data_IF_718461277465
#
_entry.id   IF_718461277465
#
_cell.length_a   1.000
_cell.length_b   1.000
_cell.length_c   1.000
_cell.angle_alpha   90.00
_cell.angle_beta   90.00
_cell.angle_gamma   90.00
#
_symmetry.space_group_name_H-M   'P 1'
#
loop_
_entity.id
_entity.type
_entity.pdbx_description
1 polymer ?
#
# COMPACT_ATOMS: atom_id res chain seq x y z
N UNK A 1 -69.30 6.38 -36.06
CA UNK A 1 -68.39 5.74 -36.97
C UNK A 1 -66.62 7.34 -36.01
N UNK A 2 -66.49 6.91 -34.82
CA UNK A 2 -65.76 7.13 -34.03
C UNK A 2 -64.07 6.75 -34.44
N UNK A 3 -63.12 7.59 -35.04
CA UNK A 3 -61.89 7.15 -35.25
C UNK A 3 -61.21 7.60 -34.01
N UNK A 4 -60.53 6.63 -33.07
CA UNK A 4 -59.54 6.88 -32.37
C UNK A 4 -58.28 6.62 -32.52
N UNK A 5 -57.77 7.48 -32.60
CA UNK A 5 -55.72 8.09 -32.70
C UNK A 5 -55.62 7.59 -31.66
N UNK A 6 -54.38 6.04 -31.78
CA UNK A 6 -53.69 5.64 -31.05
C UNK A 6 -52.31 6.33 -30.33
N UNK A 7 -52.24 7.17 -29.00
CA UNK A 7 -51.53 7.71 -28.71
C UNK A 7 -50.44 6.80 -28.59
N UNK A 8 -49.14 7.55 -28.99
CA UNK A 8 -48.09 6.99 -29.23
C UNK A 8 -47.41 7.09 -27.98
N UNK A 9 -47.08 5.85 -27.27
CA UNK A 9 -46.36 5.70 -25.71
C UNK A 9 -44.85 5.97 -26.18
N UNK A 10 -44.18 7.24 -25.87
CA UNK A 10 -42.95 7.28 -25.42
C UNK A 10 -42.44 5.95 -24.74
N UNK A 11 -41.20 4.98 -25.43
CA UNK A 11 -40.27 4.23 -24.67
C UNK A 11 -39.41 5.22 -23.50
N UNK A 12 -39.08 4.71 -22.62
CA UNK A 12 -37.60 5.28 -21.89
C UNK A 12 -36.42 4.99 -22.49
N UNK A 13 -36.08 5.81 -23.29
CA UNK A 13 -34.76 5.43 -23.70
C UNK A 13 -34.07 4.62 -22.44
N UNK A 14 -33.71 3.66 -22.53
CA UNK A 14 -32.48 2.80 -22.05
C UNK A 14 -31.02 3.69 -21.16
N UNK A 15 -31.03 4.85 -21.47
CA UNK A 15 -30.29 5.72 -21.13
C UNK A 15 -30.08 6.28 -19.43
N UNK A 16 -30.96 5.98 -18.58
CA UNK A 16 -31.16 6.69 -17.40
C UNK A 16 -30.96 5.95 -15.99
N UNK A 17 -30.38 4.97 -16.29
CA UNK A 17 -29.81 4.16 -15.05
C UNK A 17 -28.64 3.54 -15.27
N UNK A 18 -27.84 4.17 -15.66
CA UNK A 18 -26.26 4.60 -15.06
C UNK A 18 -26.47 5.02 -13.53
N UNK A 19 -26.66 4.01 -12.78
CA UNK A 19 -26.07 4.27 -11.51
C UNK A 19 -24.85 4.18 -11.65
N UNK A 20 -24.14 5.84 -10.94
CA UNK A 20 -22.41 6.13 -11.06
C UNK A 20 -21.72 4.54 -10.35
N UNK A 21 -21.44 3.82 -11.31
CA UNK A 21 -20.48 2.75 -10.40
C UNK A 21 -19.40 3.32 -9.38
N UNK A 22 -19.66 3.36 -8.56
CA UNK A 22 -18.48 3.55 -7.31
C UNK A 22 -16.96 3.49 -7.65
N UNK A 23 -16.38 4.08 -8.18
CA UNK A 23 -14.66 4.22 -8.91
C UNK A 23 -14.11 3.03 -8.17
N UNK A 24 -13.44 2.49 -8.85
CA UNK A 24 -12.53 1.30 -7.90
C UNK A 24 -11.50 1.50 -7.56
N UNK A 25 -10.75 0.78 -6.37
CA UNK A 25 -9.44 1.26 -5.96
C UNK A 25 -7.90 1.37 -7.56
N UNK A 26 -8.20 0.54 -8.29
CA UNK A 26 -7.65 0.52 -9.95
C UNK A 26 -7.86 1.92 -10.57
N UNK A 27 -9.02 2.54 -10.34
CA UNK A 27 -9.48 3.54 -10.94
C UNK A 27 -9.03 4.77 -10.49
N UNK A 28 -9.06 5.03 -9.55
CA UNK A 28 -8.68 5.81 -8.16
C UNK A 28 -7.17 5.97 -8.50
N UNK A 29 -6.15 4.89 -8.12
CA UNK A 29 -5.01 5.05 -8.35
C UNK A 29 -4.59 5.34 -9.51
N UNK A 30 -5.20 5.12 -11.14
CA UNK A 30 -4.86 6.13 -12.32
C UNK A 30 -5.37 7.30 -12.33
N UNK A 31 -6.22 7.70 -11.92
CA UNK A 31 -6.41 9.22 -11.91
C UNK A 31 -5.70 10.07 -10.72
N UNK A 32 -5.37 9.32 -9.53
CA UNK A 32 -3.94 9.97 -8.75
C UNK A 32 -2.60 10.11 -9.65
N UNK A 33 -2.42 8.92 -9.92
CA UNK A 33 -0.84 9.16 -11.04
C UNK A 33 -0.77 9.65 -11.98
N UNK A 34 -2.02 10.21 -12.76
CA UNK A 34 -2.13 11.39 -13.72
C UNK A 34 -1.79 12.94 -13.34
N UNK A 35 -2.99 13.15 -11.99
CA UNK A 35 -2.64 14.41 -11.21
C UNK A 35 -1.26 14.75 -11.29
N UNK A 36 -0.83 13.39 -9.91
CA UNK A 36 0.66 13.88 -9.82
C UNK A 36 1.76 14.00 -10.66
N UNK A 37 1.24 13.21 -11.95
CA UNK A 37 2.20 13.76 -12.86
C UNK A 37 2.31 14.67 -13.84
N UNK A 38 0.89 15.42 -13.80
CA UNK A 38 0.43 16.72 -13.93
C UNK A 38 0.94 18.19 -12.91
N UNK A 39 1.82 16.98 -11.35
CA UNK A 39 1.91 18.32 -10.78
C UNK A 39 0.20 18.64 -10.07
N UNK A 40 -0.37 18.11 -9.88
CA UNK A 40 -1.93 18.53 -9.34
C UNK A 40 -1.85 17.71 -7.61
N UNK A 41 -1.02 18.27 -6.79
CA UNK A 41 -0.99 17.86 -5.51
C UNK A 41 -2.47 17.86 -4.35
N UNK A 42 -2.83 19.28 -4.51
CA UNK A 42 -4.05 19.26 -3.72
C UNK A 42 -4.99 18.70 -3.93
N UNK A 43 -5.67 18.26 -5.14
CA UNK A 43 -6.62 17.41 -5.24
C UNK A 43 -6.17 16.08 -4.70
N UNK A 44 -5.23 15.07 -5.12
CA UNK A 44 -4.88 14.24 -4.71
C UNK A 44 -4.46 13.96 -3.06
N UNK A 45 -3.83 15.23 -2.43
CA UNK A 45 -3.67 15.40 -0.87
C UNK A 45 -5.02 15.12 0.06
N UNK A 46 -6.11 15.82 -0.63
CA UNK A 46 -7.23 16.14 0.18
C UNK A 46 -8.00 15.21 0.00
N UNK A 47 -8.21 14.02 -1.18
CA UNK A 47 -8.79 12.83 -1.46
C UNK A 47 -8.58 11.70 -0.29
N UNK A 48 -7.54 11.72 -0.30
CA UNK A 48 -6.18 10.35 0.33
C UNK A 48 -6.72 10.86 1.92
N UNK A 49 -6.91 12.48 2.50
CA UNK A 49 -7.11 12.67 3.55
C UNK A 49 -8.27 12.37 4.13
N UNK A 50 -9.17 12.61 2.90
CA UNK A 50 -10.93 12.03 3.70
C UNK A 50 -11.35 11.02 3.47
N UNK A 51 -10.26 9.67 2.87
CA UNK A 51 -10.23 8.26 3.13
C UNK A 51 -9.62 8.00 4.42
N UNK A 52 -8.11 8.98 5.15
CA UNK A 52 -7.37 8.80 5.87
C UNK A 52 -7.77 9.16 7.47
N UNK A 53 -7.85 10.50 7.32
CA UNK A 53 -8.08 11.05 8.59
C UNK A 53 -9.47 10.65 9.57
N UNK A 54 -10.10 9.99 9.27
CA UNK A 54 -11.57 9.34 9.91
C UNK A 54 -11.07 8.79 10.79
N UNK A 55 -10.09 7.83 10.59
CA UNK A 55 -9.11 6.41 11.08
C UNK A 55 -8.81 7.01 12.54
N UNK A 56 -8.37 8.28 12.74
CA UNK A 56 -7.60 9.39 13.29
C UNK A 56 -8.35 9.80 14.50
N UNK A 57 -9.70 10.28 14.42
CA UNK A 57 -11.20 10.73 15.31
C UNK A 57 -10.35 11.01 16.52
N UNK A 58 -10.04 9.52 17.11
CA UNK A 58 -9.80 9.46 18.62
C UNK A 58 -8.24 9.55 18.67
N UNK A 59 -7.63 9.65 18.07
CA UNK A 59 -6.23 9.43 17.80
C UNK A 59 -5.12 10.87 18.45
N UNK A 60 -4.30 10.86 19.49
CA UNK A 60 -3.52 12.02 19.76
C UNK A 60 -2.28 12.43 19.03
N UNK A 61 -2.26 11.17 17.87
CA UNK A 61 -1.26 11.75 16.79
C UNK A 61 -0.95 12.25 15.82
N UNK A 62 -2.53 12.88 14.98
CA UNK A 62 -2.44 13.54 14.22
C UNK A 62 -3.90 14.70 14.90
N UNK A 63 -3.87 15.65 15.13
CA UNK A 63 -4.93 16.90 14.95
C UNK A 63 -5.03 16.96 13.93
N UNK A 64 -6.49 16.59 13.62
CA UNK A 64 -7.27 16.48 12.16
C UNK A 64 -7.31 18.10 12.45
N UNK A 65 -7.67 19.17 13.16
CA UNK A 65 -7.86 20.46 13.21
C UNK A 65 -6.90 20.91 12.40
N UNK A 66 -5.61 20.47 12.33
CA UNK A 66 -4.17 21.33 11.82
C UNK A 66 -4.53 20.90 9.62
N UNK A 67 -5.56 20.53 9.59
CA UNK A 67 -5.90 20.13 8.49
C UNK A 67 -4.92 20.97 7.58
N UNK A 68 -4.74 22.42 7.27
CA UNK A 68 -4.31 23.04 6.81
C UNK A 68 -2.10 23.07 7.12
N UNK A 69 -1.76 22.24 7.68
CA UNK A 69 -0.74 22.37 7.97
C UNK A 69 -0.28 20.82 7.17
N UNK A 70 -0.94 19.74 7.98
CA UNK A 70 -1.20 18.78 6.97
C UNK A 70 -0.75 18.55 5.45
N UNK A 71 -2.02 18.92 4.79
CA UNK A 71 -1.91 19.31 3.45
C UNK A 71 -0.63 20.12 3.23
N UNK A 72 -0.18 21.25 3.88
CA UNK A 72 1.27 21.79 3.13
C UNK A 72 2.62 21.09 3.77
N UNK A 73 2.20 19.67 4.72
CA UNK A 73 3.57 18.84 4.61
C UNK A 73 3.88 17.51 3.31
N UNK A 74 2.71 17.28 3.40
CA UNK A 74 2.27 16.37 2.27
C UNK A 74 2.56 16.98 0.42
N UNK A 75 2.22 18.35 0.48
CA UNK A 75 2.72 19.45 -0.33
C UNK A 75 4.03 18.85 -0.62
N UNK A 76 4.32 19.58 0.40
CA UNK A 76 6.49 19.01 0.12
C UNK A 76 6.88 17.95 0.72
N UNK A 77 6.05 16.87 0.59
CA UNK A 77 6.42 15.74 0.75
C UNK A 77 6.41 15.00 -1.40
N UNK A 78 5.35 15.24 -1.65
CA UNK A 78 5.04 14.97 -3.21
C UNK A 78 5.69 16.22 -4.05
N UNK A 79 6.34 17.52 -3.85
CA UNK A 79 7.76 18.17 -4.23
C UNK A 79 8.69 17.90 -4.47
N UNK A 80 9.16 16.71 -3.23
CA UNK A 80 10.45 16.47 -3.13
C UNK A 80 10.52 14.61 -3.22
N UNK A 81 9.75 14.19 -3.75
CA UNK A 81 9.09 12.70 -4.00
C UNK A 81 10.69 12.38 -5.20
N UNK A 82 11.21 11.17 -4.79
CA UNK A 82 11.87 10.93 -5.93
C UNK A 82 11.39 10.23 -7.14
N UNK A 83 12.50 9.64 -7.75
CA UNK A 83 11.62 8.71 -8.95
C UNK A 83 11.31 7.73 -8.77
N UNK A 84 11.83 7.20 -7.70
CA UNK A 84 11.27 5.32 -7.00
C UNK A 84 10.20 5.90 -6.38
N UNK A 85 9.51 7.14 -6.08
CA UNK A 85 8.38 7.47 -5.08
C UNK A 85 6.71 7.04 -6.68
N UNK A 86 7.84 7.92 -8.07
CA UNK A 86 6.36 8.07 -8.82
C UNK A 86 6.65 6.52 -9.54
N UNK A 87 7.53 6.20 -9.75
CA UNK A 87 7.10 4.10 -9.79
C UNK A 87 6.46 3.70 -9.47
N UNK A 88 6.58 3.69 -8.29
CA UNK A 88 5.57 3.04 -7.03
C UNK A 88 4.14 3.86 -7.47
N UNK A 89 3.83 5.16 -6.96
CA UNK A 89 2.35 5.35 -7.85
C UNK A 89 2.36 5.01 -8.77
N UNK A 90 2.80 4.63 -10.04
CA UNK A 90 1.93 4.36 -10.83
C UNK A 90 2.34 2.76 -11.14
N UNK A 91 2.37 1.94 -9.75
CA UNK A 91 2.65 0.38 -9.99
C UNK A 91 3.48 -0.10 -10.80
N UNK A 92 4.67 0.59 -11.19
CA UNK A 92 5.87 -0.04 -12.35
C UNK A 92 6.84 0.01 -11.29
N UNK A 93 7.34 -0.13 -9.99
CA UNK A 93 8.64 0.10 -9.14
C UNK A 93 9.60 -1.30 -9.62
N UNK A 94 8.73 -2.40 -8.97
CA UNK A 94 9.27 -3.93 -9.10
C UNK A 94 10.05 -4.46 -10.62
N UNK A 95 9.18 -3.54 -11.33
CA UNK A 95 9.08 -3.83 -13.22
C UNK A 95 10.34 -3.31 -13.42
N UNK A 96 10.30 -1.84 -13.53
CA UNK A 96 11.15 -0.42 -13.83
C UNK A 96 13.00 -1.44 -13.33
N UNK A 97 13.01 -1.50 -11.71
CA UNK A 97 14.28 -1.46 -10.95
C UNK A 97 15.21 -2.41 -11.49
N UNK A 98 14.50 -3.38 -12.44
CA UNK A 98 14.97 -4.15 -13.11
C UNK A 98 15.84 -3.98 -14.33
N UNK A 99 15.41 -2.69 -15.03
CA UNK A 99 15.44 -2.42 -16.30
C UNK A 99 15.90 -1.02 -16.56
N UNK A 100 15.88 -0.25 -15.67
CA UNK A 100 15.80 1.36 -15.66
C UNK A 100 17.25 2.02 -14.82
N UNK A 101 17.90 2.27 -16.05
CA UNK A 101 19.73 2.86 -14.65
C UNK A 101 19.01 4.00 -14.27
N UNK A 102 18.08 4.71 -14.76
CA UNK A 102 17.84 6.27 -14.11
C UNK A 102 17.47 5.95 -12.95
N UNK A 103 16.20 5.34 -12.44
CA UNK A 103 15.51 4.74 -11.26
C UNK A 103 16.63 3.91 -10.70
N UNK A 104 17.35 2.97 -10.94
CA UNK A 104 18.40 2.30 -10.31
C UNK A 104 19.32 3.04 -9.46
N UNK A 105 19.94 4.11 -10.06
CA UNK A 105 20.72 5.39 -9.36
C UNK A 105 19.86 5.89 -8.53
N UNK A 106 18.50 6.42 -8.68
CA UNK A 106 18.42 7.42 -7.77
C UNK A 106 17.97 6.72 -6.66
N UNK A 107 17.38 4.92 -7.14
CA UNK A 107 16.98 4.17 -5.63
C UNK A 107 18.21 4.05 -4.61
N UNK A 108 19.77 3.61 -5.44
CA UNK A 108 20.57 3.64 -4.73
C UNK A 108 21.01 5.06 -3.89
N UNK A 109 20.83 6.04 -4.59
CA UNK A 109 21.37 6.98 -4.04
C UNK A 109 20.23 7.13 -2.20
N UNK A 110 18.46 7.07 -2.28
CA UNK A 110 18.13 7.24 -1.41
C UNK A 110 18.30 6.27 -0.43
N UNK A 111 18.44 4.73 -0.95
CA UNK A 111 18.84 3.79 0.01
C UNK A 111 20.26 4.03 0.65
N UNK A 112 20.86 4.65 0.06
CA UNK A 112 22.47 4.90 0.92
C UNK A 112 22.18 5.57 2.19
N UNK A 113 21.06 6.76 1.65
CA UNK A 113 20.84 7.72 2.84
C UNK A 113 19.68 7.61 3.19
N UNK A 114 19.10 6.88 3.80
CA UNK A 114 18.33 6.14 4.59
C UNK A 114 19.28 5.74 5.17
N UNK A 115 20.51 4.93 5.25
CA UNK A 115 21.36 4.54 6.37
C UNK A 115 21.07 5.68 8.00
N UNK A 116 21.32 7.05 7.49
CA UNK A 116 21.32 7.71 8.57
C UNK A 116 20.05 8.80 8.41
N UNK A 117 18.73 8.56 7.60
CA UNK A 117 17.80 9.71 7.56
C UNK A 117 16.40 8.47 8.00
N UNK A 118 15.65 9.28 8.59
CA UNK A 118 14.17 8.21 8.59
C UNK A 118 13.64 8.41 7.29
N UNK A 119 12.63 7.35 7.64
CA UNK A 119 12.28 6.70 5.85
C UNK A 119 11.14 6.09 5.94
N UNK A 120 10.12 6.62 4.87
CA UNK A 120 9.29 5.14 4.57
C UNK A 120 9.78 4.53 3.60
N UNK A 121 9.40 2.81 3.81
CA UNK A 121 9.97 1.86 3.20
C UNK A 121 8.33 1.31 2.67
N UNK A 122 8.99 0.41 1.40
CA UNK A 122 7.71 -0.44 0.67
C UNK A 122 8.16 -1.27 0.64
N UNK A 123 7.19 -2.59 1.10
CA UNK A 123 7.07 -4.28 0.23
C UNK A 123 5.62 -4.15 -0.68
N UNK A 124 6.79 -4.84 -1.94
CA UNK A 124 5.62 -4.84 -2.99
C UNK A 124 5.47 -6.64 -3.18
N UNK A 125 4.67 -7.32 -3.10
CA UNK A 125 4.56 -8.86 -3.66
C UNK A 125 4.55 -9.01 -5.69
N UNK A 126 5.57 -9.58 -5.93
CA UNK A 126 5.76 -10.00 -7.34
C UNK A 126 6.90 -10.62 -7.40
N UNK A 127 6.62 -11.38 -8.81
CA UNK A 127 7.60 -12.16 -8.72
C UNK A 127 9.22 -11.62 -9.02
N UNK A 128 10.03 -12.71 -10.03
CA UNK A 128 11.41 -12.23 -10.23
C UNK A 128 11.52 -11.52 -11.68
N UNK A 129 10.50 -11.18 -12.32
CA UNK A 129 10.58 -10.27 -13.01
C UNK A 129 9.55 -9.12 -13.07
N UNK A 130 9.05 -8.99 -11.76
CA UNK A 130 8.56 -7.82 -11.09
C UNK A 130 7.15 -7.88 -11.58
N UNK A 131 6.28 -8.88 -12.12
CA UNK A 131 4.59 -9.42 -12.20
C UNK A 131 4.42 -9.14 -11.11
N UNK A 132 3.26 -8.60 -10.71
CA UNK A 132 2.52 -9.05 -9.33
C UNK A 132 1.36 -10.34 -9.43
N UNK A 133 0.87 -10.96 -8.94
CA UNK A 133 -0.11 -11.95 -8.84
C UNK A 133 -1.46 -11.36 -9.77
N UNK A 134 -1.93 -11.97 -10.11
CA UNK A 134 -3.41 -11.84 -11.25
C UNK A 134 -4.28 -11.76 -9.37
N UNK A 135 -5.55 -10.95 -10.27
CA UNK A 135 -6.74 -11.54 -9.35
C UNK A 135 -7.11 -13.02 -9.22
N UNK A 136 -6.98 -13.90 -10.20
CA UNK A 136 -7.42 -15.05 -9.79
C UNK A 136 -6.09 -15.68 -8.99
N UNK A 137 -4.87 -15.77 -9.14
CA UNK A 137 -4.06 -16.13 -8.13
C UNK A 137 -4.26 -15.83 -6.80
N UNK A 138 -4.92 -14.65 -6.66
CA UNK A 138 -4.75 -13.92 -5.34
C UNK A 138 -6.11 -14.17 -4.58
N UNK A 139 -7.12 -14.47 -5.29
CA UNK A 139 -8.25 -15.73 -4.87
C UNK A 139 -7.71 -16.96 -4.15
N UNK A 140 -6.66 -17.69 -4.94
CA UNK A 140 -6.52 -18.90 -4.37
C UNK A 140 -4.97 -18.63 -3.33
N UNK A 141 -4.85 -17.42 -2.83
CA UNK A 141 -3.94 -17.53 -1.91
C UNK A 141 -4.62 -17.09 -0.97
N UNK A 142 -6.23 -16.32 -0.89
CA UNK A 142 -7.10 -16.38 0.08
C UNK A 142 -7.55 -17.64 0.35
N UNK A 143 -7.98 -17.94 -0.47
CA UNK A 143 -8.71 -19.57 0.04
C UNK A 143 -7.48 -20.67 0.78
N UNK A 144 -6.33 -20.35 0.84
CA UNK A 144 -5.42 -20.98 1.46
C UNK A 144 -5.30 -20.29 3.26
N UNK A 145 -5.14 -18.92 2.91
CA UNK A 145 -5.38 -18.61 4.31
C UNK A 145 -6.60 -18.98 5.23
N UNK A 146 -7.82 -18.81 4.48
CA UNK A 146 -8.91 -19.35 5.05
C UNK A 146 -8.94 -20.99 5.40
N UNK A 147 -8.67 -21.57 4.90
CA UNK A 147 -8.11 -23.14 5.14
C UNK A 147 -7.21 -22.84 6.45
N UNK A 148 -6.34 -22.46 5.95
CA UNK A 148 -5.31 -21.99 7.45
C UNK A 148 -5.88 -21.10 8.57
N UNK A 149 -6.77 -20.84 8.81
CA UNK A 149 -7.28 -20.44 9.75
C UNK A 149 -8.55 -21.05 10.45
N UNK A 150 -8.89 -22.54 9.41
CA UNK A 150 -9.45 -23.57 10.22
C UNK A 150 -9.39 -23.86 11.91
N UNK A 151 -10.72 -24.16 12.30
CA UNK A 151 -10.43 -24.37 14.01
C UNK A 151 -10.99 -25.82 13.89
N UNK A 152 -10.37 -26.72 14.54
CA UNK A 152 -10.85 -28.29 14.81
C UNK A 152 -10.79 -28.83 13.74
N UNK A 153 -10.95 -28.85 12.50
CA UNK A 153 -10.04 -29.74 11.82
C UNK A 153 -8.61 -29.28 11.36
N UNK A 154 -7.91 -30.58 10.89
CA UNK A 154 -6.63 -30.46 10.09
C UNK A 154 -6.19 -29.59 8.88
N UNK A 155 -6.04 -28.42 9.16
CA UNK A 155 -5.99 -27.71 8.00
C UNK A 155 -4.56 -28.68 7.32
N UNK A 156 -4.92 -29.28 5.88
CA UNK A 156 -4.29 -29.76 5.10
C UNK A 156 -2.98 -28.82 4.74
N UNK A 157 -2.90 -28.04 4.74
CA UNK A 157 -2.00 -26.82 3.90
C UNK A 157 -1.15 -26.52 5.09
N UNK A 158 -1.60 -26.21 6.30
CA UNK A 158 -0.81 -25.29 7.78
C UNK A 158 0.39 -25.66 7.83
N UNK A 159 0.50 -27.03 7.82
CA UNK A 159 1.95 -27.82 8.61
C UNK A 159 3.06 -27.53 7.40
N UNK A 160 2.65 -27.35 6.20
CA UNK A 160 3.68 -26.66 5.28
C UNK A 160 4.02 -25.28 5.16
N UNK A 161 2.69 -24.88 5.71
CA UNK A 161 3.29 -23.40 5.04
C UNK A 161 3.82 -22.70 6.66
N UNK A 162 3.31 -23.30 7.63
CA UNK A 162 4.10 -23.16 9.05
C UNK A 162 6.03 -23.68 9.04
N UNK A 163 6.49 -25.03 7.94
CA UNK A 163 7.42 -25.32 7.98
C UNK A 163 8.64 -23.89 6.88
N UNK A 164 8.05 -23.50 6.23
CA UNK A 164 8.41 -22.85 5.03
C UNK A 164 9.92 -21.77 5.75
N UNK A 165 9.64 -20.73 7.01
CA UNK A 165 10.32 -20.00 7.16
C UNK A 165 10.38 -20.38 8.63
N UNK A 166 11.95 -20.28 9.06
CA UNK A 166 11.93 -20.09 10.47
C UNK A 166 10.92 -19.14 11.37
N UNK A 167 10.87 -19.10 12.48
CA UNK A 167 10.34 -20.09 13.78
C UNK A 167 9.30 -21.37 12.77
N UNK A 168 9.69 -22.70 12.61
CA UNK A 168 9.27 -23.80 12.18
C UNK A 168 8.24 -24.59 13.54
N UNK A 169 6.88 -24.66 13.37
CA UNK A 169 6.47 -25.31 14.15
C UNK A 169 6.50 -26.92 13.75
N UNK A 170 6.67 -27.53 15.24
CA UNK A 170 6.79 -28.83 14.97
C UNK A 170 5.29 -29.31 14.57
N UNK A 171 5.48 -31.11 14.18
CA UNK A 171 4.24 -31.49 13.37
C UNK A 171 2.97 -31.84 14.38
N UNK A 172 3.67 -32.19 15.73
CA UNK A 172 2.54 -32.16 17.05
C UNK A 172 1.72 -31.26 17.09
N UNK A 173 2.46 -30.11 17.28
CA UNK A 173 1.63 -28.89 17.65
C UNK A 173 1.02 -28.43 16.41
N UNK A 174 1.19 -28.52 15.18
CA UNK A 174 0.45 -28.34 14.05
C UNK A 174 -1.02 -29.18 14.06
N UNK A 175 -0.60 -30.37 14.41
CA UNK A 175 -2.05 -31.22 14.65
C UNK A 175 -2.47 -31.09 15.61
N UNK A 176 -2.21 -30.33 16.64
CA UNK A 176 -3.20 -29.72 17.43
C UNK A 176 -3.71 -28.13 17.02
N UNK A 177 -3.63 -27.47 16.13
CA UNK A 177 -4.21 -26.79 15.99
C UNK A 177 -3.33 -25.47 15.93
N UNK A 178 -2.02 -25.37 16.00
CA UNK A 178 -0.61 -24.38 16.33
C UNK A 178 -0.27 -23.61 15.04
N UNK A 179 -1.12 -22.49 15.39
CA UNK A 179 -0.51 -21.34 13.46
C UNK A 179 0.55 -20.37 13.78
N UNK A 180 1.61 -20.64 13.14
CA UNK A 180 2.69 -20.38 13.49
C UNK A 180 2.38 -18.46 13.62
N UNK A 181 1.46 -18.28 12.24
CA UNK A 181 1.09 -16.54 12.20
C UNK A 181 0.12 -16.04 13.16
N UNK A 182 -0.87 -17.19 13.82
CA UNK A 182 -1.99 -16.99 14.64
C UNK A 182 -1.62 -16.68 16.20
N UNK A 183 -0.63 -17.55 16.08
CA UNK A 183 0.06 -16.97 17.72
C UNK A 183 1.00 -16.14 18.39
N UNK A 184 0.42 -15.79 19.22
CA UNK A 184 1.55 -14.88 20.33
C UNK A 184 1.84 -15.53 21.33
N UNK A 185 1.06 -15.92 22.66
CA UNK A 185 1.50 -16.55 23.23
C UNK A 185 0.27 -17.40 23.47
N UNK A 186 -0.94 -17.49 22.73
CA UNK A 186 -2.41 -18.13 22.97
C UNK A 186 -2.56 -17.90 21.25
N UNK A 187 -3.40 -18.57 20.72
CA UNK A 187 -4.07 -17.90 19.10
C UNK A 187 -4.53 -16.57 19.43
N UNK A 188 -4.34 -15.43 18.60
CA UNK A 188 -4.72 -14.63 18.67
C UNK A 188 -6.09 -13.96 17.92
N UNK A 189 -7.41 -13.57 18.56
CA UNK A 189 -8.24 -13.60 18.31
C UNK A 189 -8.47 -12.32 17.25
N UNK A 190 -7.69 -11.47 17.49
CA UNK A 190 -7.50 -10.39 16.25
C UNK A 190 -6.45 -10.39 15.30
N UNK A 191 -5.17 -11.44 15.46
CA UNK A 191 -4.89 -11.75 14.07
C UNK A 191 -6.09 -12.85 13.56
N UNK A 192 -6.83 -13.46 13.82
CA UNK A 192 -8.00 -13.92 12.98
C UNK A 192 -8.97 -12.37 12.62
N UNK A 193 -9.45 -12.00 13.18
CA UNK A 193 -10.17 -11.32 12.47
C UNK A 193 -9.69 -10.12 11.42
N UNK A 194 -8.37 -9.90 11.24
CA UNK A 194 -7.40 -9.22 10.56
C UNK A 194 -7.40 -9.82 9.14
N UNK A 195 -6.92 -11.44 9.44
CA UNK A 195 -7.17 -12.20 8.00
C UNK A 195 -8.28 -12.48 7.41
N UNK A 196 -9.24 -12.38 8.01
CA UNK A 196 -10.84 -12.70 7.78
C UNK A 196 -10.91 -10.99 6.75
N UNK A 197 -10.97 -9.98 7.32
CA UNK A 197 -10.92 -8.62 6.64
C UNK A 197 -9.87 -8.73 5.46
N UNK A 198 -8.52 -9.05 5.55
CA UNK A 198 -7.83 -9.25 4.02
C UNK A 198 -8.64 -10.11 3.55
N UNK A 199 -8.98 -11.64 3.76
CA UNK A 199 -9.62 -11.93 2.81
C UNK A 199 -10.81 -11.91 2.15
N UNK A 200 -12.03 -11.09 3.06
CA UNK A 200 -12.61 -10.54 2.28
C UNK A 200 -12.69 -8.82 1.61
N UNK A 201 -11.39 -8.50 1.60
CA UNK A 201 -10.52 -7.25 0.69
C UNK A 201 -10.11 -8.03 -0.57
N UNK A 202 -9.70 -9.13 -0.41
CA UNK A 202 -9.20 -10.04 -1.67
C UNK A 202 -10.55 -10.21 -2.48
N UNK A 203 -11.40 -10.39 -2.09
CA UNK A 203 -12.74 -10.87 -2.66
C UNK A 203 -12.99 -9.81 -3.51
N UNK A 204 -13.07 -8.81 -2.57
CA UNK A 204 -14.01 -7.50 -2.89
C UNK A 204 -13.25 -6.83 -4.22
N UNK A 205 -11.57 -7.04 -3.86
CA UNK A 205 -11.06 -6.51 -5.03
C UNK A 205 -11.29 -7.83 -6.43
N UNK A 206 -11.34 -8.80 -6.14
CA UNK A 206 -11.67 -9.56 -7.38
C UNK A 206 -12.78 -9.23 -7.93
N UNK A 207 -13.83 -9.10 -6.99
CA UNK A 207 -15.20 -8.88 -7.60
C UNK A 207 -15.31 -7.69 -8.35
N UNK A 208 -14.67 -6.42 -8.03
CA UNK A 208 -14.93 -5.19 -8.14
C UNK A 208 -13.83 -5.38 -9.66
N UNK A 209 -12.80 -6.16 -9.90
CA UNK A 209 -11.83 -5.87 -11.20
C UNK A 209 -12.62 -6.76 -12.52
N UNK A 210 -12.91 -6.27 -13.62
CA UNK A 210 -13.37 -6.50 -14.63
C UNK A 210 -13.04 -8.22 -14.99
N UNK A 211 -13.60 -8.62 -15.85
CA UNK A 211 -13.41 -10.27 -15.96
C UNK A 211 -12.19 -10.63 -16.75
N UNK A 212 -12.22 -9.91 -17.77
CA UNK A 212 -11.14 -10.02 -18.85
C UNK A 212 -10.04 -9.68 -18.43
N UNK A 213 -9.92 -8.63 -17.21
CA UNK A 213 -8.63 -8.80 -16.18
C UNK A 213 -8.45 -9.44 -14.78
N UNK A 214 -9.02 -10.24 -14.74
CA UNK A 214 -8.56 -11.12 -13.85
C UNK A 214 -7.82 -12.34 -13.58
N UNK A 215 -7.21 -12.57 -15.13
CA UNK A 215 -6.08 -13.32 -15.46
C UNK A 215 -5.02 -12.47 -16.03
N UNK A 216 -5.02 -11.23 -15.52
CA UNK A 216 -4.10 -10.33 -15.67
C UNK A 216 -3.27 -9.98 -14.37
N UNK A 217 -1.70 -9.89 -14.51
CA UNK A 217 -1.35 -9.56 -13.57
C UNK A 217 -1.75 -8.04 -12.96
N UNK A 218 -1.84 -8.21 -11.49
CA UNK A 218 -2.40 -6.52 -11.02
C UNK A 218 -1.41 -5.33 -11.48
N UNK A 219 -1.91 -4.66 -12.08
CA UNK A 219 -1.38 -3.57 -12.15
C UNK A 219 -0.43 -2.57 -11.32
N UNK A 220 -1.13 -2.84 -9.92
CA UNK A 220 -0.99 -2.53 -8.61
C UNK A 220 -0.45 -3.65 -7.63
N UNK A 221 0.99 -3.51 -7.43
CA UNK A 221 1.40 -5.52 -6.71
C UNK A 221 0.79 -4.82 -5.28
N UNK A 222 0.24 -5.92 -4.37
CA UNK A 222 -0.06 -5.78 -2.87
C UNK A 222 0.86 -5.82 -2.03
N UNK A 223 0.81 -4.60 -1.18
CA UNK A 223 2.27 -4.10 -0.92
C UNK A 223 2.09 -4.08 0.88
N UNK A 224 3.33 -3.33 1.89
CA UNK A 224 3.04 -3.24 3.02
C UNK A 224 4.29 -1.69 3.20
N UNK A 225 3.54 -0.90 3.81
CA UNK A 225 3.75 0.76 3.80
C UNK A 225 4.43 1.01 5.68
N UNK A 226 5.55 1.45 5.54
CA UNK A 226 5.74 1.91 6.79
C UNK A 226 7.22 2.55 7.02
N UNK A 227 7.20 3.34 8.33
CA UNK A 227 7.86 4.45 8.79
C UNK A 227 9.08 3.38 9.17
N UNK A 228 10.48 4.00 9.47
CA UNK A 228 11.54 3.87 10.07
C UNK A 228 12.80 4.74 10.10
N UNK A 229 13.14 5.06 11.63
CA UNK A 229 14.50 5.47 11.83
C UNK A 229 15.20 5.24 11.12
N UNK A 230 15.97 3.95 11.00
CA UNK A 230 16.61 3.00 10.16
C UNK A 230 16.40 1.97 9.68
N UNK A 231 16.25 2.34 8.47
CA UNK A 231 15.46 1.42 7.38
C UNK A 231 16.14 0.03 6.84
N UNK A 232 17.50 0.37 7.01
CA UNK A 232 18.21 -0.90 6.37
C UNK A 232 18.04 -1.90 7.20
N UNK A 233 18.31 -1.75 9.20
CA UNK A 233 17.74 -2.61 9.80
C UNK A 233 16.52 -3.14 9.71
N UNK A 234 15.37 -2.01 9.27
CA UNK A 234 14.23 -2.77 9.62
C UNK A 234 13.52 -3.81 8.21
N UNK A 235 14.08 -3.35 6.98
CA UNK A 235 14.41 -4.07 5.75
C UNK A 235 15.31 -5.29 6.21
N UNK A 236 16.17 -5.76 6.74
CA UNK A 236 16.74 -6.85 6.98
C UNK A 236 16.14 -7.58 8.09
N UNK A 237 15.46 -6.70 9.17
CA UNK A 237 14.14 -7.51 9.89
C UNK A 237 13.46 -8.48 9.15
N UNK A 238 12.65 -7.73 8.67
CA UNK A 238 11.48 -7.99 7.21
C UNK A 238 12.13 -9.29 7.03
N UNK A 239 13.18 -9.12 5.95
CA UNK A 239 13.88 -10.43 5.36
C UNK A 239 13.95 -11.64 6.34
N UNK A 240 14.67 -11.36 7.33
CA UNK A 240 14.75 -12.44 8.40
C UNK A 240 12.83 -12.94 9.01
N UNK A 241 11.90 -12.64 8.45
CA UNK A 241 11.04 -12.25 9.13
C UNK A 241 10.68 -11.87 10.82
N UNK A 242 11.61 -11.24 10.92
CA UNK A 242 11.70 -11.05 13.03
C UNK A 242 10.92 -9.68 12.77
N UNK A 243 9.96 -10.13 14.12
CA UNK A 243 9.13 -8.32 14.36
C UNK A 243 8.84 -7.71 12.72
N UNK A 244 7.77 -8.35 12.37
CA UNK A 244 7.62 -8.07 10.89
C UNK A 244 5.96 -8.43 10.79
N UNK A 245 5.11 -7.98 10.27
CA UNK A 245 4.01 -7.86 9.62
C UNK A 245 3.75 -9.32 9.21
N UNK A 246 2.58 -10.14 10.19
CA UNK A 246 2.49 -11.04 10.25
C UNK A 246 1.32 -11.80 9.02
N UNK A 247 0.69 -10.89 8.28
CA UNK A 247 -0.62 -10.57 7.48
C UNK A 247 0.70 -10.75 6.14
N UNK A 248 1.74 -10.19 5.76
CA UNK A 248 2.29 -10.51 4.60
C UNK A 248 3.28 -11.10 4.85
N UNK A 249 4.22 -11.90 5.62
CA UNK A 249 5.25 -13.06 6.08
C UNK A 249 4.14 -13.98 6.03
N UNK A 250 2.93 -14.43 6.48
CA UNK A 250 2.09 -16.01 5.89
C UNK A 250 1.50 -16.06 4.21
N UNK A 251 1.74 -14.54 3.52
CA UNK A 251 0.96 -14.49 2.37
C UNK A 251 2.45 -15.18 1.36
N UNK A 252 3.70 -14.71 1.85
CA UNK A 252 4.85 -14.81 1.31
C UNK A 252 5.22 -16.17 1.62
N UNK A 253 5.14 -17.27 2.69
CA UNK A 253 4.81 -18.43 2.74
C UNK A 253 4.04 -19.37 2.14
N UNK A 254 2.70 -18.29 2.06
CA UNK A 254 1.88 -19.39 1.50
C UNK A 254 2.08 -19.56 -0.05
N UNK A 255 2.27 -18.25 -1.06
CA UNK A 255 3.68 -18.14 -2.70
C UNK A 255 4.14 -19.14 -2.60
N UNK A 256 4.86 -19.23 -1.59
CA UNK A 256 6.92 -20.47 -1.40
C UNK A 256 5.76 -21.69 -1.45
N UNK A 257 4.62 -21.79 -0.79
CA UNK A 257 4.13 -22.86 -1.03
C UNK A 257 3.66 -23.46 -2.01
N UNK A 258 2.76 -22.64 -2.62
CA UNK A 258 2.05 -22.33 -3.93
C UNK A 258 3.44 -22.90 -5.18
N UNK A 259 4.69 -22.27 -5.56
CA UNK A 259 5.61 -22.36 -6.31
C UNK A 259 5.94 -23.61 -6.11
N UNK A 260 6.76 -24.29 -4.86
CA UNK A 260 7.20 -25.67 -4.19
C UNK A 260 6.30 -26.46 -4.68
N UNK A 261 4.88 -26.67 -4.46
CA UNK A 261 3.76 -27.82 -5.26
C UNK A 261 3.64 -27.51 -7.03
N UNK A 262 4.26 -26.78 -7.44
CA UNK A 262 3.66 -26.09 -9.06
C UNK A 262 2.14 -25.92 -9.29
N UNK A 263 1.50 -25.71 -8.22
CA UNK A 263 0.57 -24.76 -8.29
C UNK A 263 0.54 -23.39 -8.96
N UNK A 264 1.84 -22.41 -8.81
CA UNK A 264 1.85 -21.34 -9.61
C UNK A 264 3.16 -21.90 -9.89
N UNK A 265 3.26 -21.37 -11.50
CA UNK A 265 4.61 -21.49 -11.98
C UNK A 265 5.52 -20.28 -11.16
N UNK A 266 4.85 -19.09 -11.14
CA UNK A 266 5.34 -17.86 -10.65
C UNK A 266 5.95 -18.13 -8.87
N UNK A 267 6.81 -17.65 -8.48
CA UNK A 267 7.46 -17.42 -6.94
C UNK A 267 7.40 -15.93 -6.80
N UNK A 268 6.23 -15.67 -6.24
CA UNK A 268 5.99 -14.45 -5.35
C UNK A 268 6.67 -14.60 -4.82
N UNK A 269 7.28 -13.26 -3.73
CA UNK A 269 8.11 -12.53 -2.99
C UNK A 269 7.81 -10.92 -3.02
N UNK A 270 8.34 -10.65 -1.37
CA UNK A 270 8.40 -8.96 -1.16
C UNK A 270 9.22 -8.53 -1.39
N UNK A 271 9.39 -8.07 -2.58
CA UNK A 271 10.47 -6.69 -3.00
C UNK A 271 10.19 -5.59 -2.01
N UNK A 272 11.87 -5.27 -1.51
CA UNK A 272 11.46 -4.14 -0.79
C UNK A 272 12.85 -2.70 -0.93
N UNK A 273 11.81 -1.87 -0.49
CA UNK A 273 12.45 -1.03 -1.35
C UNK A 273 12.28 0.62 -0.28
N UNK A 274 12.84 1.74 -0.28
CA UNK A 274 13.15 2.84 0.42
C UNK A 274 12.60 3.62 -0.47
N UNK A 275 11.16 4.03 -0.56
CA UNK A 275 10.04 5.17 -1.50
C UNK A 275 10.09 7.08 -0.85
N UNK A 276 11.08 6.85 0.09
CA UNK A 276 10.77 8.24 0.58
C UNK A 276 11.58 8.78 1.93
N UNK A 277 12.38 9.49 1.61
CA UNK A 277 13.41 10.43 2.95
C UNK A 277 13.15 11.69 3.52
N UNK A 278 12.37 11.36 5.12
CA UNK A 278 12.01 12.28 5.70
C UNK A 278 12.73 13.24 6.22
N UNK A 279 12.66 14.43 5.44
CA UNK A 279 13.49 15.69 6.17
C UNK A 279 12.99 16.91 7.11
N UNK A 280 11.59 16.25 7.62
CA UNK A 280 11.35 17.11 8.12
C UNK A 280 10.38 16.52 9.72
N UNK A 281 10.24 16.65 10.78
CA UNK A 281 9.83 15.99 12.26
C UNK A 281 8.40 15.63 11.92
N UNK A 282 7.54 17.29 11.75
CA UNK A 282 6.34 16.89 11.39
C UNK A 282 5.80 16.17 10.20
N UNK A 283 6.67 16.06 9.40
CA UNK A 283 6.67 14.71 8.31
C UNK A 283 6.48 13.54 8.84
N UNK A 284 6.80 12.84 9.99
CA UNK A 284 7.13 11.46 10.43
C UNK A 284 5.70 10.54 10.74
N UNK A 285 4.80 11.07 11.21
CA UNK A 285 3.79 10.45 11.05
C UNK A 285 2.69 10.63 9.79
N UNK A 286 2.60 11.97 9.12
CA UNK A 286 1.00 12.12 8.14
C UNK A 286 1.67 11.60 6.87
N UNK A 287 3.58 11.44 6.81
CA UNK A 287 4.21 10.55 5.54
C UNK A 287 3.48 8.95 5.59
N UNK A 288 3.80 8.44 6.31
CA UNK A 288 3.63 7.20 6.69
C UNK A 288 1.71 6.90 6.37
N UNK A 289 1.23 7.30 6.78
CA UNK A 289 -0.13 7.51 6.67
C UNK A 289 -0.53 8.26 5.11
N UNK A 290 0.01 9.09 4.77
CA UNK A 290 -0.40 9.50 3.30
C UNK A 290 0.08 8.37 2.25
N UNK A 291 1.19 8.14 2.52
CA UNK A 291 1.82 7.04 1.61
C UNK A 291 0.75 6.05 1.84
N UNK A 292 0.31 5.41 3.19
CA UNK A 292 -0.56 4.32 2.89
C UNK A 292 -1.42 4.13 2.35
N UNK A 293 -2.45 5.58 2.27
CA UNK A 293 -3.54 5.40 2.03
C UNK A 293 -3.11 6.13 0.06
N UNK A 294 -2.47 6.81 -0.40
CA UNK A 294 -2.00 7.01 -1.66
C UNK A 294 -2.07 6.00 -2.19
N UNK A 295 -0.96 4.57 -1.76
CA UNK A 295 -0.90 3.65 -2.24
C UNK A 295 -1.82 2.62 -1.82
N UNK A 296 -2.27 2.98 -1.34
CA UNK A 296 -3.98 2.01 -0.85
C UNK A 296 -3.12 0.44 -0.46
N UNK A 297 -2.66 0.12 0.22
CA UNK A 297 -1.90 -0.78 0.90
C UNK A 297 -2.40 -1.43 2.16
N UNK A 298 -3.87 -1.37 2.47
CA UNK A 298 -4.69 -1.41 3.21
C UNK A 298 -5.60 -2.88 2.93
N UNK A 299 -5.46 -3.56 4.00
CA UNK A 299 -5.98 -4.98 4.29
C UNK A 299 -7.37 -5.13 3.75
N UNK A 300 -8.50 -4.03 4.29
CA UNK A 300 -9.58 -3.98 4.17
C UNK A 300 -10.22 -4.18 2.79
N UNK A 301 -9.41 -3.62 1.84
CA UNK A 301 -9.74 -3.39 0.48
C UNK A 301 -8.93 -4.16 -0.75
N UNK A 302 -8.01 -5.37 -0.22
CA UNK A 302 -7.34 -6.22 -0.54
C UNK A 302 -5.77 -5.58 -1.41
N UNK A 303 -5.69 -4.25 -1.36
CA UNK A 303 -4.54 -3.63 -1.75
C UNK A 303 -3.35 -3.72 -1.27
N UNK A 304 -3.61 -4.51 -0.04
CA UNK A 304 -1.80 -4.89 0.75
C UNK A 304 -2.32 -5.27 2.38
N UNK A 305 -1.05 -5.29 3.16
CA UNK A 305 -0.79 -5.68 4.31
C UNK A 305 -1.03 -4.97 5.33
N UNK A 306 -1.45 -3.32 5.36
CA UNK A 306 -0.97 -2.97 6.70
C UNK A 306 -2.47 -2.87 6.75
N UNK A 307 -2.67 -3.89 8.38
CA UNK A 307 -3.63 -3.93 9.19
C UNK A 307 -3.59 -2.93 10.46
N UNK A 308 -2.60 -2.17 10.55
CA UNK A 308 -2.88 -1.38 11.93
C UNK A 308 -2.39 0.31 11.72
N UNK A 309 -3.16 1.06 11.84
CA UNK A 309 -3.13 2.64 11.69
C UNK A 309 -1.56 3.23 11.50
N UNK A 310 -1.51 3.50 10.35
CA UNK A 310 -0.42 4.38 9.94
C UNK A 310 -0.13 5.29 11.03
N UNK A 311 1.48 5.74 11.05
CA UNK A 311 1.76 7.26 11.92
C UNK A 311 2.09 6.79 13.05
N UNK A 312 1.15 5.52 13.76
CA UNK A 312 0.98 5.35 15.39
C UNK A 312 2.71 5.06 15.49
N UNK A 313 3.72 4.23 14.72
CA UNK A 313 5.13 3.96 15.37
C UNK A 313 6.57 4.63 14.99
N UNK A 314 6.10 5.74 14.90
CA UNK A 314 7.02 7.03 14.80
C UNK A 314 7.74 7.82 15.60
N UNK A 315 7.53 7.02 16.94
CA UNK A 315 8.01 8.11 18.07
C UNK A 315 9.47 8.02 18.19
N UNK A 316 10.19 7.11 17.26
CA UNK A 316 11.33 6.93 17.19
C UNK A 316 12.09 8.64 16.20
N UNK A 317 11.00 9.00 15.93
CA UNK A 317 11.38 10.54 15.15
C UNK A 317 11.55 11.49 16.08
N UNK A 318 11.45 11.43 17.06
CA UNK A 318 11.86 12.16 18.31
C UNK A 318 12.82 11.67 18.53
N UNK A 319 14.18 10.92 18.56
CA UNK A 319 15.22 10.44 19.04
C UNK A 319 16.44 11.04 17.60
N UNK A 320 15.67 11.65 16.77
CA UNK A 320 16.95 12.56 16.32
C UNK A 320 16.67 14.19 16.23
N UNK A 321 17.70 14.70 15.81
CA UNK A 321 18.29 15.95 16.82
C UNK A 321 17.64 17.00 15.60
N UNK A 322 17.92 18.03 16.52
CA UNK A 322 17.68 19.45 15.37
C UNK A 322 18.59 19.77 14.43
N UNK A 323 19.65 19.36 14.85
CA UNK A 323 20.89 19.30 14.11
C UNK A 323 20.56 18.32 12.81
N UNK A 324 20.64 17.09 12.67
CA UNK A 324 21.04 16.32 12.19
C UNK A 324 18.80 16.20 11.21
N UNK A 325 17.92 16.55 11.41
CA UNK A 325 16.47 17.56 11.24
C UNK A 325 17.21 18.65 9.85
N UNK A 326 17.59 19.75 10.29
CA UNK A 326 18.28 20.23 9.88
C UNK A 326 19.44 19.95 8.54
N UNK A 327 19.81 19.61 8.73
CA UNK A 327 21.07 18.40 7.77
C UNK A 327 20.35 17.43 6.72
N UNK A 328 18.97 17.22 6.84
CA UNK A 328 18.25 16.31 5.88
C UNK A 328 17.34 17.38 5.23
N UNK A 329 16.80 18.60 5.79
CA UNK A 329 16.10 19.54 5.06
C UNK A 329 17.01 20.11 3.91
N UNK A 330 18.34 20.54 4.16
CA UNK A 330 19.33 21.17 3.38
C UNK A 330 19.30 19.93 2.47
N UNK A 331 20.12 19.02 2.92
CA UNK A 331 20.17 17.73 1.80
C UNK A 331 18.91 17.44 0.71
N UNK A 332 17.77 17.49 1.33
CA UNK A 332 16.53 17.95 0.14
C UNK A 332 16.00 18.51 -0.60
N UNK A 333 16.85 19.48 0.14
CA UNK A 333 17.07 21.49 -1.03
C UNK A 333 17.83 21.40 -2.11
N UNK A 334 18.96 20.77 -1.83
CA UNK A 334 19.52 20.49 -2.43
C UNK A 334 19.76 19.48 -4.01
N UNK A 335 18.83 18.08 -3.02
CA UNK A 335 19.27 17.04 -4.27
C UNK A 335 17.69 16.76 -4.38
N UNK A 336 16.94 17.55 -4.43
CA UNK A 336 15.26 17.22 -4.96
C UNK A 336 15.22 18.06 -5.66
N UNK A 337 13.76 18.33 -6.33
CA UNK A 337 13.01 19.58 -7.16
C UNK A 337 12.19 20.59 -6.00
N UNK A 338 12.57 19.76 -5.18
CA UNK A 338 11.57 20.30 -4.00
C UNK A 338 10.75 21.67 -4.07
N UNK A 339 12.13 22.73 -4.28
CA UNK A 339 11.94 24.41 -4.39
C UNK A 339 11.15 24.48 -5.81
N UNK A 340 11.49 24.51 -6.83
CA UNK A 340 10.97 24.66 -8.41
C UNK A 340 9.37 23.63 -7.74
N UNK A 341 9.27 22.57 -7.65
CA UNK A 341 7.54 22.10 -7.76
C UNK A 341 6.82 23.21 -6.78
N UNK A 342 7.21 23.59 -5.21
CA UNK A 342 6.68 24.43 -4.56
C UNK A 342 6.59 26.14 -5.39
N UNK A 343 7.07 25.90 -5.93
CA UNK A 343 6.95 27.21 -6.75
C UNK A 343 5.77 27.33 -8.18
N UNK A 344 6.22 26.46 -8.32
CA UNK A 344 4.35 25.61 -9.60
C UNK A 344 3.43 25.92 -8.82
N UNK A 345 3.33 25.11 -7.17
CA UNK A 345 1.51 24.89 -6.49
C UNK A 345 1.91 26.49 -6.05
N UNK A 346 2.67 27.35 -5.89
CA UNK A 346 2.22 28.42 -5.45
C UNK A 346 1.82 29.01 -6.63
N UNK A 347 2.35 29.17 -7.70
CA UNK A 347 1.70 30.19 -8.87
C UNK A 347 0.12 29.76 -9.32
N UNK A 348 0.09 28.60 -9.36
CA UNK A 348 -1.12 27.82 -9.61
C UNK A 348 -2.41 28.47 -8.84
N UNK A 349 -2.21 28.53 -7.27
CA UNK A 349 -2.59 28.34 -6.34
C UNK A 349 -2.96 29.89 -6.32
N UNK A 350 -2.66 30.93 -6.79
CA UNK A 350 -2.51 32.35 -6.97
C UNK A 350 -3.20 32.57 -8.24
N UNK A 351 -3.19 31.94 -9.31
CA UNK A 351 -3.91 31.98 -10.57
C UNK A 351 -5.46 31.62 -10.23
N UNK A 352 -5.48 30.33 -9.44
CA UNK A 352 -7.00 30.36 -9.01
C UNK A 352 -8.25 31.25 -8.82
N UNK A 353 -6.82 31.66 -7.87
CA UNK A 353 -7.57 32.74 -6.76
C UNK A 353 -7.50 34.34 -7.79
N UNK A 354 -7.19 34.30 -8.94
CA UNK A 354 -7.61 35.29 -9.78
C UNK A 354 -8.77 35.41 -10.51
N UNK A 355 -9.51 33.75 -10.68
CA UNK A 355 -10.20 33.22 -11.57
C UNK A 355 -11.48 32.97 -10.78
N UNK A 356 -11.45 33.00 -9.45
CA UNK A 356 -12.09 32.81 -8.62
C UNK A 356 -12.89 34.40 -8.26
#
# INVERSE_FOLDING_TARGET
MVNTRSGNYCQPTEEENIVSAAETLTDRRNRWAILLKQQHYLPVVSEVFDEELPKYLNSTMINSAERIMLLRECALILASAPLVFQAVVNGTLVKKILTDPILQRDHALIQDRAHSTPSIYLHQLADEHGMAPTPTQYMVIRDLILDYLAVGQTSQHARYIDSITPPTISPSASSLGNRKYLHTTTRSAARVSTLHRFCAGIERLYLETPVHLRSSPMRFPPGECGYSKSSHIRLAQHRAHQSSNYVMNLVEDICTYLHTTKRFEQHFRMHQFIIYLIFRPEQAAVVEIFCSGLLQVWVDRGGGFNAYPAGRSVATAKRVSRVEWEGHERWTRQMSPVEENMRTQRERAEERRRQS
#
